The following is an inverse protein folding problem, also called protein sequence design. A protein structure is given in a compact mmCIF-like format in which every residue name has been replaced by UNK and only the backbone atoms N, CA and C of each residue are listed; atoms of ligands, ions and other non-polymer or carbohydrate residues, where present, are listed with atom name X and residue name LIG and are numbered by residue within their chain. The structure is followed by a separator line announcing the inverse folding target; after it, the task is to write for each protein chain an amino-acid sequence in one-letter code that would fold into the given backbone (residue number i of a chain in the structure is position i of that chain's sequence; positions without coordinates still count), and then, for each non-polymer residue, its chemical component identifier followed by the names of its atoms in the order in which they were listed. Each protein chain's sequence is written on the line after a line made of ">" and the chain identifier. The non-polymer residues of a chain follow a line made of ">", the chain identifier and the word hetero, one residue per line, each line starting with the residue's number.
data_IF_988102989454
#
_entry.id   IF_988102989454
#
_cell.length_a   1.000
_cell.length_b   1.000
_cell.length_c   1.000
_cell.angle_alpha   90.00
_cell.angle_beta   90.00
_cell.angle_gamma   90.00
#
_symmetry.space_group_name_H-M   'P 1'
#
loop_
_entity.id
_entity.type
_entity.pdbx_description
1 polymer ?
#
# COMPACT_ATOMS: atom_id res chain seq x y z
N UNK A 1 -24.94 25.39 35.61
CA UNK A 1 -25.07 24.80 34.33
C UNK A 1 -23.80 24.72 33.28
N UNK A 2 -23.33 24.06 33.27
CA UNK A 2 -21.98 23.53 32.48
C UNK A 2 -22.19 23.04 31.95
N UNK A 3 -22.48 23.06 29.65
CA UNK A 3 -22.77 22.50 29.28
C UNK A 3 -21.43 21.29 28.97
N UNK A 4 -21.53 20.65 28.94
CA UNK A 4 -20.68 19.25 28.69
C UNK A 4 -20.15 19.12 27.19
N UNK A 5 -19.07 19.96 26.66
CA UNK A 5 -18.38 19.91 25.33
C UNK A 5 -18.36 17.98 25.26
N UNK A 6 -19.11 17.67 24.73
CA UNK A 6 -19.51 16.19 24.26
C UNK A 6 -18.09 16.28 23.07
N UNK A 7 -16.71 16.07 23.72
CA UNK A 7 -15.86 15.27 23.04
C UNK A 7 -16.09 14.12 21.79
N UNK A 8 -16.99 13.94 20.98
CA UNK A 8 -17.42 13.65 20.06
C UNK A 8 -15.97 12.65 19.40
N UNK A 9 -16.03 11.41 20.03
CA UNK A 9 -14.95 10.70 19.39
C UNK A 9 -15.05 10.54 17.93
N UNK A 10 -14.05 11.29 16.68
CA UNK A 10 -14.38 11.62 15.73
C UNK A 10 -13.41 10.02 15.18
N UNK A 11 -14.10 9.32 14.20
CA UNK A 11 -14.29 8.85 13.52
C UNK A 11 -12.33 8.63 12.42
N UNK A 12 -11.45 7.84 12.39
CA UNK A 12 -10.44 7.93 11.40
C UNK A 12 -10.89 7.89 9.97
N UNK A 13 -10.57 8.80 9.40
CA UNK A 13 -10.95 9.41 8.11
C UNK A 13 -9.83 9.17 7.09
N UNK A 14 -10.07 7.96 6.08
CA UNK A 14 -8.95 7.58 5.21
C UNK A 14 -9.16 7.85 3.90
N UNK A 15 -8.36 8.30 2.96
CA UNK A 15 -8.72 8.53 1.73
C UNK A 15 -7.77 6.87 0.94
N UNK A 16 -8.47 6.38 0.16
CA UNK A 16 -7.80 5.35 -0.76
C UNK A 16 -7.55 5.84 -2.10
N UNK A 17 -6.32 5.97 -2.75
CA UNK A 17 -5.65 5.98 -4.13
C UNK A 17 -6.24 5.14 -4.66
N UNK A 18 -6.84 4.81 -5.90
CA UNK A 18 -7.14 3.85 -6.52
C UNK A 18 -6.78 4.17 -8.12
N UNK A 19 -6.57 3.17 -8.90
CA UNK A 19 -5.93 3.75 -10.46
C UNK A 19 -6.53 3.31 -11.05
N UNK A 20 -7.15 2.16 -10.85
CA UNK A 20 -7.61 0.97 -12.43
C UNK A 20 -8.96 0.46 -11.48
N UNK A 21 -9.49 -0.56 -12.22
CA UNK A 21 -11.15 -1.69 -11.39
C UNK A 21 -10.00 -3.01 -11.26
N UNK A 22 -9.02 -3.42 -11.50
CA UNK A 22 -8.70 -4.77 -11.00
C UNK A 22 -7.67 -4.94 -9.71
N UNK A 23 -7.66 -3.55 -9.34
CA UNK A 23 -6.65 -3.06 -8.33
C UNK A 23 -7.64 -2.63 -7.04
N UNK A 24 -8.54 -3.37 -6.55
CA UNK A 24 -9.28 -2.85 -5.27
C UNK A 24 -8.44 -3.07 -4.22
N UNK A 25 -9.08 -2.23 -3.18
CA UNK A 25 -8.06 -2.15 -1.77
C UNK A 25 -8.14 -3.77 -0.83
N UNK A 26 -8.67 -4.29 -1.15
CA UNK A 26 -9.10 -5.83 -0.71
C UNK A 26 -8.66 -6.00 1.02
N UNK A 27 -7.67 -6.75 1.54
CA UNK A 27 -7.60 -6.60 2.80
C UNK A 27 -7.77 -4.62 3.61
N UNK A 28 -6.93 -3.82 2.67
CA UNK A 28 -7.14 -2.68 2.85
C UNK A 28 -8.65 -2.14 3.85
N UNK A 29 -9.84 -2.54 2.93
CA UNK A 29 -11.07 -2.08 3.08
C UNK A 29 -11.29 -2.82 4.46
N UNK A 30 -10.90 -4.23 4.83
CA UNK A 30 -11.70 -5.11 5.44
C UNK A 30 -10.87 -4.34 6.77
N UNK A 31 -9.50 -4.43 6.97
CA UNK A 31 -8.79 -3.91 8.03
C UNK A 31 -9.17 -1.61 8.39
N UNK A 32 -10.08 -1.15 7.53
CA UNK A 32 -10.39 0.35 7.78
C UNK A 32 -12.37 0.29 8.23
N UNK A 33 -12.99 -0.78 7.68
CA UNK A 33 -13.90 -1.37 8.09
C UNK A 33 -14.15 -2.02 9.51
N UNK A 34 -12.95 -2.85 9.92
CA UNK A 34 -12.88 -3.05 11.61
C UNK A 34 -12.51 -1.98 11.91
N UNK A 35 -12.03 -0.80 11.99
CA UNK A 35 -11.78 0.66 13.14
C UNK A 35 -12.79 1.38 12.83
N UNK A 36 -14.02 0.94 12.05
CA UNK A 36 -14.92 1.56 11.88
C UNK A 36 -14.50 3.40 10.70
N UNK A 37 -13.63 3.69 10.51
CA UNK A 37 -13.24 4.62 9.69
C UNK A 37 -14.38 4.70 8.58
N UNK A 38 -14.39 6.06 8.70
CA UNK A 38 -14.84 6.63 7.25
C UNK A 38 -13.81 6.76 5.98
N UNK A 39 -14.26 6.12 4.97
CA UNK A 39 -13.40 5.89 3.90
C UNK A 39 -14.08 6.48 2.74
N UNK A 40 -12.93 7.32 1.65
CA UNK A 40 -13.02 7.55 0.43
C UNK A 40 -11.98 6.74 -0.37
N UNK A 41 -12.55 6.07 -1.31
CA UNK A 41 -12.15 6.15 -2.39
C UNK A 41 -12.15 6.65 -3.59
N UNK A 42 -11.21 7.02 -3.95
CA UNK A 42 -10.95 8.31 -4.98
C UNK A 42 -10.13 7.58 -6.38
N UNK A 43 -11.36 7.05 -7.11
CA UNK A 43 -10.28 7.04 -8.58
C UNK A 43 -9.77 7.72 -8.99
N UNK A 44 -8.63 7.74 -8.88
CA UNK A 44 -7.37 9.25 -9.33
C UNK A 44 -6.93 8.84 -10.85
N UNK A 45 -7.36 8.00 -11.53
CA UNK A 45 -7.03 7.56 -13.01
C UNK A 45 -8.55 8.16 -13.37
N UNK A 46 -9.41 8.68 -12.81
CA UNK A 46 -10.64 9.22 -13.64
C UNK A 46 -11.00 10.51 -13.35
N UNK A 47 -10.55 10.58 -12.38
CA UNK A 47 -10.94 11.67 -11.59
C UNK A 47 -10.98 13.33 -12.22
N UNK A 48 -11.91 14.21 -12.64
CA UNK A 48 -11.36 15.48 -13.05
C UNK A 48 -11.63 16.85 -12.33
N UNK A 49 -11.25 16.16 -10.39
CA UNK A 49 -11.06 17.04 -9.24
C UNK A 49 -9.95 16.50 -8.94
N UNK A 50 -9.95 17.75 -7.80
CA UNK A 50 -8.60 17.10 -7.17
C UNK A 50 -9.46 16.88 -5.31
N UNK A 51 -8.62 16.23 -4.75
CA UNK A 51 -8.87 16.25 -3.42
C UNK A 51 -7.45 16.36 -2.88
N UNK A 52 -8.25 17.04 -1.50
CA UNK A 52 -7.10 17.77 -0.42
C UNK A 52 -6.35 16.54 0.92
N UNK A 53 -5.49 16.17 0.17
CA UNK A 53 -5.07 14.86 1.42
C UNK A 53 -5.04 15.71 2.96
N UNK A 54 -4.82 16.75 3.06
CA UNK A 54 -4.94 16.94 4.60
C UNK A 54 -6.33 17.30 5.48
N UNK A 55 -7.42 17.00 4.56
CA UNK A 55 -8.84 16.58 5.14
C UNK A 55 -8.41 15.01 5.91
N UNK A 56 -7.92 14.27 5.71
CA UNK A 56 -7.42 12.94 5.89
C UNK A 56 -6.89 12.54 7.37
N UNK A 57 -6.91 11.57 7.83
CA UNK A 57 -5.83 11.22 9.16
C UNK A 57 -5.00 9.65 8.60
N UNK A 58 -5.34 9.72 7.04
CA UNK A 58 -4.78 8.38 6.51
C UNK A 58 -4.84 8.85 5.22
N UNK A 59 -3.94 8.78 4.31
CA UNK A 59 -3.73 8.19 2.73
C UNK A 59 -3.11 6.46 2.52
N UNK A 60 -4.03 5.87 1.97
CA UNK A 60 -3.71 4.91 1.06
C UNK A 60 -3.21 5.04 -0.54
N UNK A 61 -2.19 4.32 -0.82
CA UNK A 61 -2.11 4.51 -2.42
C UNK A 61 -2.15 3.33 -2.40
N UNK A 62 -2.25 2.73 -3.84
CA UNK A 62 -2.46 1.04 -3.79
C UNK A 62 -1.70 0.88 -5.05
N UNK A 63 -1.57 -0.23 -5.43
CA UNK A 63 -0.51 -0.70 -6.51
C UNK A 63 -1.84 -0.64 -7.71
N UNK A 64 -0.87 -0.61 -9.00
CA UNK A 64 -1.32 0.25 -10.60
C UNK A 64 -0.32 -0.82 -11.46
N UNK A 65 -0.66 -1.21 -12.91
CA UNK A 65 -0.27 -1.69 -14.03
C UNK A 65 0.87 -0.23 -14.36
N UNK A 66 0.90 0.56 -13.79
CA UNK A 66 1.49 1.57 -14.61
C UNK A 66 2.55 1.89 -13.76
N UNK A 67 3.89 2.48 -14.28
CA UNK A 67 5.41 2.95 -13.37
C UNK A 67 4.74 4.11 -13.01
N UNK A 68 5.33 4.13 -11.54
CA UNK A 68 4.80 5.33 -10.84
C UNK A 68 6.32 6.49 -11.44
N UNK A 69 6.97 6.43 -12.62
CA UNK A 69 8.14 7.25 -13.06
C UNK A 69 7.47 7.51 -14.38
N UNK A 70 5.96 7.16 -15.20
CA UNK A 70 5.51 7.54 -15.78
C UNK A 70 4.80 8.76 -16.42
N UNK A 71 5.04 9.65 -15.94
CA UNK A 71 4.69 11.09 -16.70
C UNK A 71 4.02 11.19 -17.51
N UNK A 72 4.29 10.32 -18.44
CA UNK A 72 3.01 10.46 -19.90
C UNK A 72 1.25 10.16 -19.39
N UNK A 73 1.42 9.31 -18.19
CA UNK A 73 -0.18 9.23 -17.62
C UNK A 73 -0.38 10.46 -16.68
N UNK A 74 -1.58 11.42 -16.95
CA UNK A 74 -1.97 12.30 -16.29
C UNK A 74 -2.38 12.56 -14.89
N UNK A 75 -2.37 11.08 -14.56
CA UNK A 75 -2.64 10.86 -13.06
C UNK A 75 -1.16 10.45 -11.93
N UNK A 76 -0.47 10.25 -12.84
CA UNK A 76 1.01 10.03 -12.33
C UNK A 76 1.57 11.55 -11.18
N UNK A 77 1.86 12.42 -12.57
CA UNK A 77 2.45 13.30 -11.43
C UNK A 77 1.23 14.45 -10.70
N UNK A 78 0.11 14.18 -11.02
CA UNK A 78 -0.97 14.46 -9.79
C UNK A 78 -1.15 13.69 -8.88
N UNK A 79 -0.83 12.26 -8.66
CA UNK A 79 -0.59 11.78 -7.65
C UNK A 79 0.74 11.93 -6.61
N UNK A 80 1.57 12.40 -7.48
CA UNK A 80 3.24 12.43 -6.87
C UNK A 80 2.44 14.00 -6.05
N UNK A 81 1.91 15.06 -6.27
CA UNK A 81 1.69 16.31 -6.48
C UNK A 81 0.59 16.11 -4.93
N UNK A 82 -0.31 14.94 -5.26
CA UNK A 82 -1.02 15.20 -4.15
C UNK A 82 -0.33 14.52 -2.75
N UNK A 83 0.06 12.69 -2.89
CA UNK A 83 1.12 12.65 -1.63
C UNK A 83 2.31 13.33 -1.25
N UNK A 84 3.07 14.68 -2.03
CA UNK A 84 3.91 15.60 -1.31
C UNK A 84 3.09 16.61 -0.53
N UNK A 85 1.95 16.99 -0.87
CA UNK A 85 0.80 17.38 0.09
C UNK A 85 1.07 17.25 1.48
N UNK A 86 0.09 15.44 1.33
CA UNK A 86 0.25 14.70 2.68
C UNK A 86 1.47 15.04 3.23
N UNK A 87 2.66 14.23 2.94
CA UNK A 87 3.43 13.80 3.44
C UNK A 87 4.64 15.17 3.99
N UNK A 88 4.24 16.78 3.33
CA UNK A 88 4.38 17.89 3.86
C UNK A 88 3.58 18.82 5.17
N UNK A 89 2.55 17.88 5.52
CA UNK A 89 1.27 18.00 5.96
C UNK A 89 1.43 17.30 7.64
N UNK A 90 2.66 16.36 6.82
CA UNK A 90 2.59 15.12 8.52
C UNK A 90 1.25 14.20 8.14
N UNK A 91 0.65 14.44 7.07
CA UNK A 91 -0.33 13.11 7.07
C UNK A 91 0.15 11.78 6.72
N UNK A 92 0.30 10.66 7.60
CA UNK A 92 0.66 9.07 7.26
C UNK A 92 0.43 8.82 5.85
N UNK A 93 0.89 8.22 5.48
CA UNK A 93 1.19 7.54 4.03
C UNK A 93 1.50 6.22 4.11
N UNK A 94 0.53 5.21 3.40
CA UNK A 94 0.27 3.63 3.47
C UNK A 94 0.86 3.23 1.58
N UNK A 95 2.29 3.33 1.12
CA UNK A 95 1.42 2.84 0.09
C UNK A 95 2.21 1.98 -0.03
N UNK A 96 1.25 1.01 -1.36
CA UNK A 96 1.13 -0.56 -1.96
C UNK A 96 1.63 -0.64 -3.53
N UNK A 97 2.83 -1.21 -3.47
CA UNK A 97 3.51 -1.36 -4.89
C UNK A 97 3.65 -0.32 -5.78
N UNK A 98 3.20 0.11 -6.52
CA UNK A 98 2.51 1.32 -7.16
C UNK A 98 2.80 2.58 -6.30
N UNK A 99 1.81 2.86 -5.28
CA UNK A 99 2.00 3.82 -3.87
C UNK A 99 3.45 3.76 -3.34
N UNK A 100 3.75 2.70 -2.95
CA UNK A 100 5.24 2.25 -2.38
C UNK A 100 6.50 2.86 -3.06
N UNK A 101 6.03 3.22 -4.07
CA UNK A 101 7.15 3.68 -5.47
C UNK A 101 7.10 4.54 -5.81
N UNK A 102 5.70 5.47 -5.40
CA UNK A 102 5.05 6.84 -5.59
C UNK A 102 5.93 7.35 -4.21
N UNK A 103 5.21 7.11 -3.30
CA UNK A 103 5.63 7.46 -1.78
C UNK A 103 7.41 7.56 -1.63
N UNK A 104 8.15 7.28 -2.12
CA UNK A 104 9.72 6.51 -2.76
C UNK A 104 10.00 8.19 -3.75
N UNK A 105 9.95 7.70 -4.44
CA UNK A 105 9.66 8.75 -5.33
C UNK A 105 9.70 10.35 -4.98
N UNK A 106 8.77 10.48 -4.24
CA UNK A 106 8.19 11.47 -3.93
C UNK A 106 8.99 12.26 -2.58
N UNK A 107 9.69 11.04 -1.62
CA UNK A 107 10.49 11.13 -0.72
C UNK A 107 12.18 11.49 -1.58
N UNK A 108 12.75 11.51 -2.91
CA UNK A 108 13.06 11.80 -3.46
C UNK A 108 14.30 10.68 -3.90
N UNK A 109 13.76 9.47 -4.13
CA UNK A 109 14.25 8.03 -4.19
C UNK A 109 14.38 7.98 -5.92
N UNK A 110 15.22 7.70 -5.66
CA UNK A 110 15.30 6.71 -8.01
C UNK A 110 14.50 5.74 -7.98
N UNK A 111 13.51 5.55 -9.24
CA UNK A 111 12.95 4.59 -9.41
C UNK A 111 13.54 4.14 -10.46
N UNK A 112 13.23 2.73 -10.63
CA UNK A 112 14.12 1.89 -12.40
C UNK A 112 13.17 1.03 -12.21
N UNK A 113 13.32 -0.08 -13.55
CA UNK A 113 13.16 -0.88 -14.06
C UNK A 113 13.87 -2.17 -13.41
N UNK A 114 13.62 -3.42 -13.00
CA UNK A 114 14.65 -4.56 -12.31
C UNK A 114 14.84 -4.90 -13.65
N UNK A 115 15.92 -5.87 -13.26
CA UNK A 115 16.35 -6.76 -14.25
C UNK A 115 15.81 -8.11 -14.08
N UNK A 116 15.85 -8.17 -12.88
CA UNK A 116 14.71 -9.61 -11.93
C UNK A 116 13.49 -9.06 -12.01
N UNK A 117 12.17 -9.61 -12.12
CA UNK A 117 10.84 -9.46 -11.29
C UNK A 117 10.62 -10.89 -10.87
N UNK A 118 10.03 -9.96 -9.45
CA UNK A 118 9.58 -10.87 -8.25
C UNK A 118 7.55 -10.76 -8.73
N UNK A 119 7.87 -11.97 -9.13
CA UNK A 119 6.53 -12.75 -9.19
C UNK A 119 5.55 -14.01 -8.30
N UNK A 120 4.60 -14.05 -7.36
CA UNK A 120 4.39 -14.67 -6.63
C UNK A 120 4.62 -14.72 -5.07
N UNK A 121 4.66 -15.75 -4.46
CA UNK A 121 4.16 -15.44 -2.57
C UNK A 121 5.82 -15.84 -2.17
N UNK A 122 6.81 -14.55 -1.89
CA UNK A 122 7.94 -14.73 -1.71
C UNK A 122 8.29 -14.26 -0.10
N UNK A 123 9.41 -14.62 0.48
CA UNK A 123 9.52 -14.19 1.73
C UNK A 123 10.97 -12.82 1.55
N UNK A 124 10.81 -11.88 2.44
CA UNK A 124 11.80 -10.84 1.98
C UNK A 124 12.58 -11.23 3.98
N UNK A 125 13.94 -10.31 3.64
CA UNK A 125 14.66 -10.23 5.20
C UNK A 125 14.09 -9.31 5.32
N UNK A 126 13.69 -8.96 7.07
CA UNK A 126 12.88 -8.11 7.96
C UNK A 126 14.19 -7.98 8.45
N UNK A 127 14.20 -6.22 8.70
CA UNK A 127 15.22 -5.66 9.71
C UNK A 127 14.14 -5.11 11.04
N UNK A 128 13.15 -5.11 10.61
CA UNK A 128 11.71 -4.86 11.57
C UNK A 128 11.07 -5.91 11.56
N UNK A 129 11.20 -7.41 12.25
CA UNK A 129 9.95 -8.14 12.25
C UNK A 129 8.57 -8.09 12.99
N UNK A 130 8.72 -7.32 13.83
CA UNK A 130 7.54 -6.63 14.80
C UNK A 130 6.74 -5.61 13.52
N UNK A 131 7.60 -4.84 12.78
CA UNK A 131 6.04 -4.27 11.68
C UNK A 131 6.36 -4.80 10.74
N UNK A 132 6.90 -5.64 9.94
CA UNK A 132 7.00 -6.44 8.44
C UNK A 132 7.77 -7.53 9.10
N UNK A 133 6.73 -8.78 9.35
CA UNK A 133 7.03 -10.18 9.33
C UNK A 133 8.11 -10.71 8.09
N UNK A 134 8.63 -11.75 8.16
CA UNK A 134 9.15 -12.50 6.89
C UNK A 134 8.14 -12.88 5.81
N UNK A 135 6.96 -13.07 6.24
CA UNK A 135 6.00 -13.32 4.94
C UNK A 135 5.91 -14.83 5.17
N UNK A 136 6.04 -15.76 3.74
CA UNK A 136 6.27 -14.73 2.56
C UNK A 136 4.77 -13.87 2.24
N UNK A 137 5.51 -12.91 1.74
CA UNK A 137 4.50 -11.39 1.35
C UNK A 137 4.11 -12.10 -0.34
N UNK A 138 3.04 -11.41 -0.86
CA UNK A 138 2.44 -11.52 -2.66
C UNK A 138 3.18 -10.20 -3.04
N UNK A 139 4.01 -10.86 -4.31
CA UNK A 139 4.86 -10.02 -5.12
C UNK A 139 4.54 -10.31 -6.63
N UNK A 140 4.08 -9.15 -7.20
CA UNK A 140 3.66 -8.78 -8.95
C UNK A 140 4.50 -7.22 -9.07
N UNK A 141 5.88 -7.17 -9.25
CA UNK A 141 6.26 -5.89 -9.65
C UNK A 141 7.35 -6.07 -10.55
N UNK A 142 7.89 -4.98 -11.44
CA UNK A 142 9.03 -5.19 -12.25
C UNK A 142 10.00 -4.22 -11.84
N UNK A 143 9.07 -3.47 -11.88
CA UNK A 143 9.92 -2.07 -11.29
C UNK A 143 9.98 -1.68 -9.59
N UNK A 144 10.76 -0.65 -9.09
CA UNK A 144 11.72 -0.91 -8.05
C UNK A 144 12.24 0.52 -7.44
N UNK A 145 12.53 0.89 -6.11
CA UNK A 145 12.83 2.06 -6.09
C UNK A 145 14.50 2.02 -5.24
N UNK A 146 15.01 2.93 -5.30
CA UNK A 146 16.36 2.96 -4.65
C UNK A 146 15.26 3.54 -2.97
N UNK A 147 16.92 3.37 -1.86
CA UNK A 147 16.21 3.90 -0.75
C UNK A 147 15.97 5.65 -0.51
N UNK A 148 14.79 5.95 -0.14
CA UNK A 148 14.25 7.17 0.38
C UNK A 148 15.51 7.64 0.78
N UNK A 149 15.74 9.27 1.03
CA UNK A 149 16.38 10.16 1.57
C UNK A 149 15.74 9.87 2.96
N UNK A 150 16.70 10.03 4.08
CA UNK A 150 16.48 9.97 5.69
C UNK A 150 15.43 9.01 6.11
N UNK A 151 14.98 7.89 5.17
CA UNK A 151 14.40 6.78 5.37
C UNK A 151 14.77 5.87 6.49
N UNK A 152 13.82 4.49 6.40
CA UNK A 152 14.80 3.52 7.49
C UNK A 152 14.15 2.28 6.61
N UNK A 153 15.07 1.34 5.83
CA UNK A 153 15.04 0.48 5.09
C UNK A 153 14.31 -1.26 6.53
N UNK A 154 13.16 -1.47 5.82
CA UNK A 154 12.61 -1.89 7.30
C UNK A 154 12.26 -3.63 6.40
N UNK A 155 12.93 -3.64 4.99
CA UNK A 155 12.65 -5.12 4.67
C UNK A 155 13.46 -5.22 3.37
N UNK A 156 13.77 -6.04 2.90
CA UNK A 156 14.36 -6.39 1.55
C UNK A 156 14.35 -7.53 0.73
N UNK A 157 14.59 -7.69 -0.94
CA UNK A 157 15.18 -8.61 -0.78
C UNK A 157 16.54 -8.53 -1.98
N UNK A 158 17.08 -9.64 -2.52
CA UNK A 158 18.25 -9.39 -3.56
C UNK A 158 17.71 -8.48 -4.46
N UNK A 159 16.43 -8.18 -5.35
CA UNK A 159 16.26 -7.16 -6.22
C UNK A 159 16.33 -5.63 -5.47
N UNK A 160 15.77 -5.51 -4.15
CA UNK A 160 16.03 -4.29 -3.58
C UNK A 160 14.94 -4.28 -2.64
N UNK A 161 14.86 -2.97 -1.86
CA UNK A 161 14.25 -2.54 -0.66
C UNK A 161 12.49 -2.99 -1.01
N UNK A 162 12.21 -3.69 0.22
CA UNK A 162 10.74 -4.63 -0.09
C UNK A 162 9.71 -3.34 0.99
N UNK A 163 10.80 -2.79 1.78
CA UNK A 163 9.62 -2.15 2.79
C UNK A 163 10.36 -0.78 3.65
N UNK A 164 9.91 0.47 3.66
CA UNK A 164 10.60 1.55 4.48
C UNK A 164 9.80 2.34 4.85
N UNK A 165 10.27 2.62 6.15
CA UNK A 165 9.82 3.86 7.21
C UNK A 165 10.42 5.63 6.84
N UNK A 166 9.07 6.18 6.35
CA UNK A 166 9.84 8.06 6.38
C UNK A 166 8.69 8.61 6.84
N UNK A 167 9.15 9.10 7.96
CA UNK A 167 8.74 10.01 8.86
C UNK A 167 7.30 8.88 9.89
N UNK A 168 5.91 9.42 9.49
CA UNK A 168 4.76 8.66 9.72
C UNK A 168 4.34 7.30 8.58
N UNK A 169 5.12 7.68 7.58
CA UNK A 169 4.58 7.24 6.37
C UNK A 169 5.48 6.05 6.42
N UNK A 170 5.03 4.83 5.30
CA UNK A 170 5.06 3.50 5.44
C UNK A 170 4.72 3.05 3.72
N UNK A 171 6.24 2.58 3.37
CA UNK A 171 6.11 2.33 1.89
C UNK A 171 6.63 0.54 1.82
N UNK A 172 5.31 0.34 1.00
CA UNK A 172 5.77 -1.26 0.42
C UNK A 172 5.77 -1.94 -0.88
N UNK A 173 6.69 -2.55 -1.23
CA UNK A 173 6.53 -3.13 -2.73
C UNK A 173 5.85 -4.37 -2.74
N UNK A 174 5.68 -4.97 -2.15
CA UNK A 174 4.55 -6.10 -2.28
C UNK A 174 3.05 -5.98 -1.55
N UNK A 175 2.38 -7.21 -1.80
CA UNK A 175 0.65 -6.63 -2.30
C UNK A 175 0.10 -7.27 -0.79
N UNK A 176 0.06 -6.37 0.05
CA UNK A 176 -0.56 -7.49 1.55
C UNK A 176 -2.31 -7.06 1.69
N UNK A 177 -2.73 -6.52 0.49
CA UNK A 177 -4.27 -6.33 0.40
C UNK A 177 -4.54 -7.39 -0.36
N UNK A 178 -3.66 -8.85 -1.24
CA UNK A 178 -4.55 -9.45 -2.01
C UNK A 178 -5.40 -10.18 -1.62
N UNK A 179 -6.44 -10.30 -1.76
CA UNK A 179 -7.38 -11.59 -1.70
C UNK A 179 -7.11 -12.67 -2.80
N UNK A 180 -8.32 -13.95 -2.66
CA UNK A 180 -8.25 -14.36 -3.47
C UNK A 180 -8.93 -14.36 -4.56
N UNK A 181 -9.97 -12.99 -4.83
CA UNK A 181 -10.60 -13.00 -5.95
C UNK A 181 -10.05 -11.59 -6.02
N UNK A 182 -8.88 -10.94 -5.62
CA UNK A 182 -8.15 -10.26 -6.35
C UNK A 182 -7.37 -11.08 -7.30
N UNK A 183 -6.95 -11.97 -7.06
CA UNK A 183 -5.92 -12.44 -7.62
C UNK A 183 -6.33 -13.68 -9.22
N UNK A 184 -7.66 -14.04 -8.95
CA UNK A 184 -8.42 -14.43 -9.46
C UNK A 184 -8.66 -13.70 -10.62
N UNK A 185 -8.65 -12.44 -10.39
CA UNK A 185 -9.08 -11.33 -11.51
C UNK A 185 -8.02 -11.10 -12.17
N UNK A 186 -6.42 -10.67 -11.41
CA UNK A 186 -5.34 -10.21 -11.84
C UNK A 186 -4.65 -11.54 -12.66
N UNK A 187 -5.36 -13.04 -12.51
CA UNK A 187 -4.64 -13.87 -13.14
C UNK A 187 -4.98 -14.11 -14.45
N UNK A 188 -6.33 -13.55 -14.54
CA UNK A 188 -6.98 -13.52 -15.54
C UNK A 188 -6.94 -11.97 -16.74
N UNK A 189 -6.58 -10.79 -16.08
CA UNK A 189 -6.20 -9.63 -17.01
C UNK A 189 -4.92 -9.87 -17.38
N UNK A 190 -4.10 -10.12 -16.10
CA UNK A 190 -2.67 -9.82 -16.51
C UNK A 190 -1.74 -11.61 -17.15
N UNK A 191 -2.69 -12.38 -17.73
CA UNK A 191 -2.23 -13.79 -17.93
C UNK A 191 -0.93 -13.42 -19.28
N UNK A 192 -0.79 -12.45 -19.87
CA UNK A 192 0.55 -12.14 -20.84
C UNK A 192 1.35 -12.13 -19.84
N UNK A 193 1.67 -11.71 -18.96
CA UNK A 193 2.76 -11.37 -17.97
C UNK A 193 3.35 -12.33 -17.78
N UNK A 194 2.18 -13.56 -16.87
CA UNK A 194 2.66 -14.62 -16.33
C UNK A 194 3.40 -15.44 -17.27
N UNK A 195 2.70 -15.56 -18.50
CA UNK A 195 3.11 -16.59 -19.82
C UNK A 195 4.56 -15.89 -19.85
N UNK A 196 5.00 -14.57 -20.14
CA UNK A 196 6.23 -13.92 -20.50
C UNK A 196 6.77 -14.22 -19.25
N UNK A 197 6.89 -14.40 -18.08
CA UNK A 197 7.40 -14.37 -16.96
C UNK A 197 8.13 -16.44 -16.85
N UNK A 198 7.09 -16.93 -17.41
CA UNK A 198 7.05 -18.23 -17.17
C UNK A 198 6.61 -18.62 -15.83
N UNK A 199 5.91 -18.10 -15.36
CA UNK A 199 5.18 -18.33 -14.25
C UNK A 199 3.74 -19.06 -14.35
N UNK A 200 3.72 -20.37 -13.94
CA UNK A 200 2.38 -21.02 -13.74
C UNK A 200 0.88 -20.36 -13.08
N UNK A 201 0.34 -20.11 -13.52
CA UNK A 201 -1.08 -19.19 -13.15
C UNK A 201 -2.06 -20.41 -12.58
N UNK A 202 -1.97 -21.57 -13.11
CA UNK A 202 -2.85 -22.38 -11.73
C UNK A 202 -2.09 -22.41 -10.77
N UNK A 203 -0.90 -22.99 -10.85
CA UNK A 203 0.06 -23.24 -9.23
C UNK A 203 -0.16 -22.00 -8.44
N UNK A 204 -0.11 -20.79 -8.97
CA UNK A 204 -0.30 -19.28 -8.31
C UNK A 204 -1.42 -19.55 -7.41
N UNK A 205 -2.56 -19.42 -8.40
CA UNK A 205 -4.02 -19.49 -7.69
C UNK A 205 -4.11 -20.50 -6.42
N UNK A 206 -3.61 -21.89 -6.48
CA UNK A 206 -3.56 -22.84 -5.76
C UNK A 206 -2.77 -22.06 -4.26
N UNK A 207 -1.64 -21.53 -4.57
CA UNK A 207 -0.99 -21.07 -3.91
C UNK A 207 -1.78 -20.33 -2.38
N UNK A 208 -2.00 -19.40 -3.43
CA UNK A 208 -3.14 -17.94 -3.31
C UNK A 208 -4.12 -18.54 -2.25
N UNK A 209 -4.68 -19.61 -2.66
CA UNK A 209 -5.88 -20.22 -1.58
C UNK A 209 -5.27 -20.89 -0.94
N UNK A 210 -4.34 -21.69 -0.61
CA UNK A 210 -3.82 -21.89 0.92
C UNK A 210 -3.48 -21.11 1.63
N UNK A 211 -3.01 -20.50 0.85
CA UNK A 211 -2.52 -19.01 2.14
C UNK A 211 -3.50 -17.89 2.60
N UNK A 212 -4.50 -17.84 2.02
CA UNK A 212 -5.31 -16.93 2.00
C UNK A 212 -5.95 -16.30 3.27
N UNK A 213 -5.94 -17.51 4.59
CA UNK A 213 -6.13 -17.10 5.82
C UNK A 213 -4.64 -16.56 6.65
N UNK A 214 -3.74 -16.86 6.28
CA UNK A 214 -2.33 -16.51 6.96
C UNK A 214 -2.50 -15.20 6.70
N UNK A 215 -2.04 -15.30 4.63
CA UNK A 215 -2.17 -13.95 4.29
C UNK A 215 -2.91 -12.57 5.34
N UNK A 216 -4.11 -13.10 5.03
CA UNK A 216 -4.90 -12.19 5.63
C UNK A 216 -4.71 -12.14 6.74
N UNK A 217 -4.64 -12.64 7.98
CA UNK A 217 -4.26 -12.45 9.56
C UNK A 217 -2.77 -11.70 9.60
N UNK A 218 -1.91 -11.92 8.46
CA UNK A 218 -0.45 -11.46 8.42
C UNK A 218 -0.58 -9.71 7.92
N UNK A 219 -1.55 -9.57 7.08
CA UNK A 219 -1.71 -8.34 6.61
C UNK A 219 -2.29 -7.14 7.57
N UNK A 220 -3.73 -8.05 8.21
CA UNK A 220 -4.41 -7.06 9.15
C UNK A 220 -3.56 -6.54 10.22
N UNK A 221 -2.14 -7.73 10.74
CA UNK A 221 -1.50 -7.34 11.48
C UNK A 221 -0.31 -6.30 10.89
N UNK A 222 0.16 -6.43 10.29
CA UNK A 222 0.90 -4.94 9.89
C UNK A 222 0.34 -3.95 9.53
N UNK A 223 -0.92 -3.72 9.07
CA UNK A 223 -1.84 -2.11 9.43
C UNK A 223 -1.86 -1.68 10.35
N UNK A 224 -2.18 -2.60 11.62
CA UNK A 224 -2.50 -2.44 12.72
C UNK A 224 -1.31 -2.12 13.61
N UNK A 225 0.27 -2.53 13.22
CA UNK A 225 1.59 -2.17 13.81
C UNK A 225 1.72 -0.75 13.21
N UNK A 226 1.53 -0.96 11.58
CA UNK A 226 1.58 0.87 10.99
C UNK A 226 0.79 1.49 11.30
N UNK A 227 -0.37 1.69 11.63
CA UNK A 227 -1.32 2.48 12.25
C UNK A 227 -0.80 3.06 13.79
N UNK A 228 0.10 2.03 14.59
CA UNK A 228 -0.26 2.47 16.22
C UNK A 228 1.46 2.71 15.99
N UNK A 229 2.51 2.53 15.42
CA UNK A 229 3.64 2.53 15.92
C UNK A 229 4.75 2.94 14.40
N UNK A 230 3.91 3.50 13.23
CA UNK A 230 4.41 4.23 12.19
C UNK A 230 3.57 5.55 12.51
N UNK A 231 2.49 5.36 11.94
CA UNK A 231 1.42 6.17 11.81
C UNK A 231 1.06 7.22 12.85
N UNK A 232 1.13 7.02 13.94
CA UNK A 232 0.76 7.17 15.35
C UNK A 232 -0.88 7.71 15.48
N UNK A 233 -1.36 7.29 14.38
CA UNK A 233 -3.11 7.46 14.53
C UNK A 233 -4.05 6.80 15.39
N UNK A 234 -4.53 7.30 16.85
CA UNK A 234 -5.15 6.28 17.41
C UNK A 234 -6.79 6.69 17.00
N UNK A 235 -7.52 5.40 15.92
CA UNK A 235 -8.66 5.17 16.18
C UNK A 235 -9.40 5.42 17.35
N UNK A 236 -10.55 6.39 17.99
CA UNK A 236 -11.52 6.66 18.72
C UNK A 236 -11.80 5.12 19.12
N UNK A 237 -11.45 4.79 20.36
CA UNK A 237 -11.68 3.36 21.13
C UNK A 237 -10.21 2.23 21.19
N UNK A 238 -9.88 2.50 20.73
CA UNK A 238 -8.16 1.78 20.59
C UNK A 238 -7.55 1.53 22.46
N UNK A 239 -7.96 2.74 22.75
CA UNK A 239 -7.69 2.67 24.40
C UNK A 239 -8.28 1.54 25.71
N UNK A 240 -8.42 0.38 25.29
CA UNK A 240 -9.14 -0.48 25.98
C UNK A 240 -8.02 -1.66 26.35
#
# INVERSE_FOLDING_TARGET
>A
MVASADAGSTRLRALILQHEDPTPPGHVSEWLESLDAEVETFRIDLADREVDPTGYDLVVSLGSEFAAFDDTKPFVPREAALMRRAVDADVPVLGLCFGGQMLARVLGAELYRSEISEIGWLPVRSHDPDLVPEGPWFQWHFDTFGAPPGSTIVAETDVGPQAFVAGRSLGLQFHPEVTTQIMDDWVREYRHELDAEGVDPDALLEETHRRASASRDHALQLFDRFLRDVARATPAGLDR
#
